data_IF_071076747471
#
_entry.id   IF_071076747471
#
_cell.length_a   1.000
_cell.length_b   1.000
_cell.length_c   1.000
_cell.angle_alpha   90.00
_cell.angle_beta   90.00
_cell.angle_gamma   90.00
#
_symmetry.space_group_name_H-M   'P 1'
#
loop_
_entity.id
_entity.type
_entity.pdbx_description
1 polymer ?
#
# COMPACT_ATOMS: atom_id res chain seq x y z
N UNK A 1 -39.54 -14.34 -26.77
CA UNK A 1 -38.42 -15.21 -25.72
C UNK A 1 -37.05 -15.39 -26.38
N UNK A 2 -36.09 -14.33 -26.35
CA UNK A 2 -35.12 -14.38 -26.88
C UNK A 2 -34.16 -13.95 -25.88
N UNK A 3 -33.24 -14.70 -25.33
CA UNK A 3 -32.04 -14.31 -24.30
C UNK A 3 -30.74 -13.91 -24.80
N UNK A 4 -30.60 -12.55 -24.61
CA UNK A 4 -29.64 -11.80 -25.11
C UNK A 4 -28.53 -12.17 -23.96
N UNK A 5 -27.64 -13.42 -24.23
CA UNK A 5 -26.04 -13.80 -23.43
C UNK A 5 -25.50 -12.44 -23.39
N UNK A 6 -25.24 -11.60 -22.38
CA UNK A 6 -24.63 -10.51 -22.11
C UNK A 6 -23.33 -11.14 -22.03
N UNK A 7 -22.46 -11.28 -22.76
CA UNK A 7 -20.99 -11.54 -23.11
C UNK A 7 -20.49 -10.48 -22.57
N UNK A 8 -20.28 -9.89 -21.65
CA UNK A 8 -19.42 -8.56 -21.02
C UNK A 8 -17.67 -9.53 -20.76
N UNK A 9 -17.40 -8.91 -21.87
CA UNK A 9 -15.92 -9.13 -21.41
C UNK A 9 -15.42 -8.37 -19.95
N UNK A 10 -14.48 -9.40 -18.95
CA UNK A 10 -14.39 -8.47 -17.63
C UNK A 10 -13.20 -7.44 -17.95
N UNK A 11 -13.73 -5.89 -17.72
CA UNK A 11 -12.97 -4.94 -18.15
C UNK A 11 -11.75 -4.90 -16.88
N UNK A 12 -10.75 -5.19 -17.40
CA UNK A 12 -9.59 -5.59 -16.06
C UNK A 12 -9.40 -3.86 -16.32
N UNK A 13 -9.15 -3.17 -15.19
CA UNK A 13 -9.08 -1.95 -14.47
C UNK A 13 -7.36 -1.99 -14.78
N UNK A 14 -6.37 -1.11 -16.21
CA UNK A 14 -5.34 -1.06 -16.31
C UNK A 14 -4.59 -0.66 -14.86
N UNK A 15 -4.37 -1.96 -14.39
CA UNK A 15 -2.72 -1.28 -13.49
C UNK A 15 -1.85 -0.30 -14.36
N UNK A 16 -1.64 0.45 -13.64
CA UNK A 16 -0.86 1.47 -14.56
C UNK A 16 1.05 0.84 -15.21
N UNK A 17 0.83 1.34 -16.69
CA UNK A 17 1.82 0.59 -16.81
C UNK A 17 3.38 0.66 -16.10
N UNK A 18 3.48 1.39 -15.54
CA UNK A 18 4.64 1.70 -14.36
C UNK A 18 4.63 0.48 -13.60
N UNK A 19 2.85 0.21 -12.80
CA UNK A 19 2.77 -0.76 -11.70
C UNK A 19 2.93 -2.40 -12.12
N UNK A 20 2.83 -2.34 -13.26
CA UNK A 20 3.23 -3.52 -13.84
C UNK A 20 4.24 -3.89 -14.37
N UNK A 21 5.48 -2.71 -14.70
CA UNK A 21 6.61 -2.49 -14.53
C UNK A 21 7.56 -3.21 -13.27
N UNK A 22 7.45 -2.00 -12.39
CA UNK A 22 7.91 -2.32 -10.79
C UNK A 22 7.31 -3.73 -10.04
N UNK A 23 6.24 -4.22 -11.01
CA UNK A 23 5.65 -6.05 -10.12
C UNK A 23 6.72 -6.63 -10.89
N UNK A 24 6.87 -6.71 -11.92
CA UNK A 24 7.88 -7.49 -12.83
C UNK A 24 9.20 -7.76 -12.26
N UNK A 25 9.64 -6.05 -11.99
CA UNK A 25 10.94 -5.76 -11.10
C UNK A 25 11.47 -6.62 -9.62
N UNK A 26 10.19 -6.01 -8.88
CA UNK A 26 10.26 -7.02 -7.75
C UNK A 26 10.29 -8.53 -7.59
N UNK A 27 9.33 -9.29 -8.49
CA UNK A 27 9.66 -10.49 -8.35
C UNK A 27 10.86 -11.23 -9.40
N UNK A 28 11.92 -10.79 -9.85
CA UNK A 28 12.80 -10.79 -10.52
C UNK A 28 14.30 -10.26 -9.16
N UNK A 29 13.78 -9.54 -8.54
CA UNK A 29 14.84 -8.47 -7.85
C UNK A 29 16.11 -8.89 -7.00
N UNK A 30 16.07 -10.38 -6.62
CA UNK A 30 16.74 -11.40 -6.34
C UNK A 30 17.33 -11.86 -6.76
N UNK A 31 17.43 -11.89 -7.84
CA UNK A 31 18.06 -12.65 -9.15
C UNK A 31 18.93 -11.78 -10.02
N UNK A 32 18.53 -10.60 -10.07
CA UNK A 32 19.23 -9.02 -10.83
C UNK A 32 20.50 -9.13 -10.15
N UNK A 33 21.42 -8.93 -11.05
CA UNK A 33 22.97 -7.98 -10.32
C UNK A 33 22.99 -7.21 -9.81
N UNK A 34 23.61 -7.13 -8.76
CA UNK A 34 24.03 -5.76 -7.76
C UNK A 34 23.77 -4.36 -8.71
N UNK A 35 24.34 -3.94 -9.37
CA UNK A 35 24.11 -2.83 -10.44
C UNK A 35 22.78 -2.59 -11.40
N UNK A 36 22.14 -3.51 -10.82
CA UNK A 36 20.45 -3.46 -11.64
C UNK A 36 19.40 -3.95 -10.36
N UNK A 37 19.18 -4.39 -9.32
CA UNK A 37 19.30 -4.50 -8.48
C UNK A 37 19.03 -2.07 -7.45
N UNK A 38 20.48 -1.96 -7.90
CA UNK A 38 20.91 -0.50 -7.62
C UNK A 38 19.64 0.13 -8.43
N UNK A 39 19.61 -0.33 -10.06
CA UNK A 39 18.72 1.01 -10.72
C UNK A 39 17.18 0.43 -10.15
N UNK A 40 16.59 -0.78 -10.49
CA UNK A 40 15.42 -1.20 -9.75
C UNK A 40 14.95 -0.49 -8.46
N UNK A 41 15.56 -0.19 -7.09
CA UNK A 41 15.34 0.34 -5.73
C UNK A 41 15.83 1.91 -6.00
N UNK A 42 16.59 2.80 -7.19
CA UNK A 42 16.36 3.89 -7.33
C UNK A 42 15.29 4.83 -8.59
N UNK A 43 14.35 3.55 -9.08
CA UNK A 43 13.45 3.69 -10.29
C UNK A 43 12.03 4.03 -8.98
N UNK A 44 12.05 2.94 -7.94
CA UNK A 44 11.13 3.23 -6.94
C UNK A 44 10.85 4.36 -6.63
N UNK A 45 12.38 4.95 -6.04
CA UNK A 45 12.30 5.85 -4.94
C UNK A 45 12.22 7.01 -6.05
N UNK A 46 12.43 7.37 -6.83
CA UNK A 46 12.40 8.29 -7.58
C UNK A 46 11.24 8.48 -8.49
N UNK A 47 10.48 7.35 -8.46
CA UNK A 47 9.48 7.07 -9.35
C UNK A 47 8.58 8.26 -10.42
N UNK A 48 8.53 9.47 -9.06
CA UNK A 48 7.96 10.79 -9.50
C UNK A 48 9.09 12.01 -10.66
N UNK A 49 9.85 11.47 -10.32
CA UNK A 49 11.21 12.18 -11.44
C UNK A 49 11.97 11.00 -12.33
N UNK A 50 11.54 9.99 -12.29
CA UNK A 50 12.41 9.62 -13.57
C UNK A 50 11.62 9.87 -14.87
N UNK A 51 10.83 10.67 -15.23
CA UNK A 51 10.04 10.93 -16.28
C UNK A 51 10.89 12.13 -16.97
N UNK A 52 11.66 12.92 -16.33
CA UNK A 52 12.20 14.49 -16.25
C UNK A 52 13.64 14.34 -16.40
N UNK A 53 14.25 13.05 -15.53
CA UNK A 53 15.59 13.11 -15.31
C UNK A 53 16.25 12.51 -16.33
N UNK A 54 17.62 12.85 -16.71
CA UNK A 54 18.64 12.06 -17.77
C UNK A 54 19.22 10.65 -17.50
N UNK A 55 19.47 10.16 -18.64
CA UNK A 55 20.15 8.55 -17.87
C UNK A 55 21.40 8.66 -17.26
N UNK A 56 22.26 9.70 -17.37
CA UNK A 56 23.56 10.07 -16.79
C UNK A 56 22.83 10.58 -15.05
N UNK A 57 22.05 11.12 -15.20
CA UNK A 57 21.34 11.60 -13.82
C UNK A 57 20.96 10.57 -12.95
N UNK A 58 20.33 9.37 -13.58
CA UNK A 58 19.97 8.31 -13.07
C UNK A 58 20.86 7.08 -12.66
N UNK A 59 21.91 7.24 -13.64
CA UNK A 59 23.01 6.62 -12.90
C UNK A 59 23.95 7.04 -12.36
N UNK A 60 24.47 8.23 -12.06
CA UNK A 60 25.00 8.77 -11.14
C UNK A 60 24.45 8.13 -9.53
N UNK A 61 22.87 8.86 -9.66
CA UNK A 61 22.38 8.41 -8.33
C UNK A 61 22.31 7.02 -8.41
N UNK A 62 22.27 5.92 -8.81
CA UNK A 62 22.16 4.46 -8.70
C UNK A 62 24.24 4.27 -8.65
N UNK A 63 25.04 4.56 -8.91
CA UNK A 63 25.95 4.59 -8.69
C UNK A 63 26.44 3.48 -10.00
N UNK A 64 26.18 3.67 -10.78
CA UNK A 64 25.88 2.94 -11.96
C UNK A 64 26.81 3.58 -13.47
N UNK A 65 27.28 2.20 -14.89
CA UNK A 65 27.24 3.24 -15.72
C UNK A 65 26.10 3.29 -16.41
N UNK A 66 26.17 4.54 -17.43
CA UNK A 66 24.57 4.63 -17.92
C UNK A 66 24.07 3.23 -18.99
N UNK A 67 25.16 2.52 -19.61
CA UNK A 67 24.68 1.89 -20.04
C UNK A 67 24.54 0.63 -19.05
N UNK A 68 24.25 0.61 -17.90
CA UNK A 68 23.34 -0.56 -17.02
C UNK A 68 22.18 -0.17 -16.87
N UNK A 69 21.91 1.18 -16.83
CA UNK A 69 20.58 1.51 -16.99
C UNK A 69 19.80 1.21 -18.56
N UNK A 70 20.43 1.37 -19.26
CA UNK A 70 20.16 0.96 -20.87
C UNK A 70 19.54 -0.62 -21.02
N UNK A 71 20.68 -1.49 -20.24
CA UNK A 71 20.47 -2.92 -20.06
C UNK A 71 19.08 -3.81 -19.16
N UNK A 72 19.41 -2.73 -18.11
CA UNK A 72 17.92 -2.80 -17.25
C UNK A 72 16.88 -2.55 -17.86
N UNK A 73 16.63 -1.59 -18.66
CA UNK A 73 15.17 -1.44 -19.72
C UNK A 73 15.09 -2.58 -20.71
N UNK A 74 16.03 -2.86 -20.92
CA UNK A 74 15.97 -3.89 -22.36
C UNK A 74 15.94 -5.44 -21.42
N UNK A 75 16.26 -5.89 -19.90
CA UNK A 75 15.90 -6.91 -19.53
C UNK A 75 14.12 -6.64 -19.15
N UNK A 76 14.03 -5.95 -18.95
CA UNK A 76 12.18 -6.07 -18.95
C UNK A 76 11.79 -5.67 -19.72
N UNK A 77 12.07 -5.72 -21.07
CA UNK A 77 11.26 -5.98 -22.40
C UNK A 77 11.37 -4.53 -22.85
N UNK A 78 11.81 -3.42 -23.04
CA UNK A 78 12.13 -2.31 -23.76
C UNK A 78 13.41 -2.39 -24.64
N UNK A 79 12.96 -1.50 -25.37
CA UNK A 79 14.05 -1.29 -26.61
C UNK A 79 15.38 -0.27 -25.89
N UNK A 80 15.07 0.19 -24.61
CA UNK A 80 15.93 1.18 -24.28
C UNK A 80 15.48 2.06 -23.12
N UNK A 81 16.70 2.55 -22.78
CA UNK A 81 15.45 4.26 -21.21
C UNK A 81 14.91 4.88 -21.73
N UNK A 82 14.83 5.27 -23.09
CA UNK A 82 13.81 6.53 -23.53
C UNK A 82 12.28 5.53 -23.44
N UNK A 83 12.36 4.54 -24.08
CA UNK A 83 11.20 3.84 -24.32
C UNK A 83 10.46 3.65 -22.78
N UNK A 84 11.45 2.92 -21.63
CA UNK A 84 11.05 2.56 -20.44
C UNK A 84 10.44 3.86 -19.63
N UNK A 85 11.25 4.94 -20.33
CA UNK A 85 10.74 6.30 -19.33
C UNK A 85 9.62 6.82 -20.45
N UNK A 86 8.79 6.51 -21.18
CA UNK A 86 7.91 7.28 -21.46
C UNK A 86 6.58 6.18 -20.74
N UNK A 87 6.69 5.30 -20.27
CA UNK A 87 5.84 4.51 -19.07
C UNK A 87 5.41 5.53 -17.89
N UNK A 88 6.67 5.88 -17.30
CA UNK A 88 6.60 6.62 -16.44
C UNK A 88 6.55 8.20 -16.73
N UNK A 89 6.71 8.53 -17.93
CA UNK A 89 5.84 9.84 -18.22
C UNK A 89 3.76 9.85 -18.55
N UNK A 90 4.01 8.58 -19.68
CA UNK A 90 2.05 8.41 -19.33
C UNK A 90 1.75 8.19 -18.20
N UNK A 91 2.37 7.65 -16.66
CA UNK A 91 1.78 7.05 -15.87
C UNK A 91 1.90 8.35 -14.79
N UNK A 92 2.93 9.39 -15.48
CA UNK A 92 2.82 10.84 -14.72
C UNK A 92 1.79 11.63 -15.15
N UNK A 93 1.44 11.39 -16.42
CA UNK A 93 0.30 12.33 -17.13
C UNK A 93 -1.25 11.87 -16.38
N UNK A 94 -0.98 10.42 -16.22
CA UNK A 94 -2.53 9.92 -15.67
C UNK A 94 -2.40 10.12 -13.80
N UNK A 95 -1.20 9.62 -13.61
CA UNK A 95 -1.07 9.54 -11.91
C UNK A 95 -0.73 11.42 -11.45
N UNK A 96 0.05 12.04 -12.02
CA UNK A 96 0.76 13.16 -11.15
C UNK A 96 0.36 14.44 -12.29
N UNK A 97 -1.38 14.58 -11.73
CA UNK A 97 -1.64 15.90 -12.08
C UNK A 97 -1.73 15.88 -10.82
N UNK A 98 -0.58 17.21 -10.23
CA UNK A 98 -0.43 17.58 -8.90
C UNK A 98 -1.68 17.07 -7.80
N UNK A 99 -1.56 16.30 -6.96
CA UNK A 99 -2.46 15.56 -5.94
C UNK A 99 -3.39 16.32 -5.85
N UNK A 100 -4.35 15.88 -6.95
CA UNK A 100 -5.71 16.22 -7.30
C UNK A 100 -6.88 16.43 -6.01
N UNK A 101 -6.49 17.53 -5.63
CA UNK A 101 -7.43 17.58 -3.87
C UNK A 101 -8.73 16.94 -4.84
N UNK A 102 -9.51 16.35 -3.31
CA UNK A 102 -10.06 15.62 -3.45
C UNK A 102 -11.54 15.75 -4.87
N UNK A 103 -11.89 17.43 -4.20
CA UNK A 103 -12.87 17.95 -5.34
C UNK A 103 -12.47 18.10 -6.66
N UNK A 104 -10.98 18.14 -7.31
CA UNK A 104 -10.74 18.18 -8.61
C UNK A 104 -10.89 16.71 -8.82
N UNK A 105 -10.64 15.26 -8.33
CA UNK A 105 -10.94 14.13 -8.76
C UNK A 105 -12.82 13.86 -8.98
N UNK A 106 -13.74 14.85 -7.91
CA UNK A 106 -15.24 14.69 -8.18
C UNK A 106 -14.72 15.56 -9.64
N UNK A 107 -14.26 16.41 -9.39
CA UNK A 107 -14.73 17.17 -10.53
C UNK A 107 -14.26 16.86 -12.28
N UNK A 108 -13.46 15.51 -12.10
CA UNK A 108 -13.63 14.95 -13.47
C UNK A 108 -14.09 13.85 -13.78
N UNK A 109 -14.21 12.95 -12.41
CA UNK A 109 -15.54 12.24 -12.75
C UNK A 109 -16.78 12.98 -13.43
N UNK A 110 -16.88 13.94 -13.08
CA UNK A 110 -18.31 15.04 -13.51
C UNK A 110 -18.13 15.13 -14.54
N UNK A 111 -16.99 15.29 -15.20
CA UNK A 111 -16.32 15.86 -16.58
C UNK A 111 -16.19 15.15 -17.51
N UNK A 112 -15.84 13.41 -16.82
CA UNK A 112 -15.28 12.45 -17.88
C UNK A 112 -17.19 12.02 -18.07
N UNK A 113 -18.17 11.76 -17.02
CA UNK A 113 -19.17 11.22 -17.08
C UNK A 113 -19.89 12.46 -18.31
N UNK A 114 -19.92 13.44 -18.64
CA UNK A 114 -20.75 14.06 -19.84
C UNK A 114 -20.74 13.53 -21.36
N UNK A 115 -19.70 12.45 -21.43
CA UNK A 115 -19.80 11.36 -22.41
C UNK A 115 -20.57 10.18 -22.37
N UNK A 116 -21.10 9.93 -21.38
CA UNK A 116 -22.08 8.49 -20.88
C UNK A 116 -22.33 9.24 -19.51
N UNK A 117 -23.63 9.32 -19.50
CA UNK A 117 -24.45 9.35 -18.03
C UNK A 117 -24.43 7.81 -17.47
N UNK A 118 -23.20 7.98 -16.41
CA UNK A 118 -23.43 7.62 -15.35
C UNK A 118 -24.48 7.07 -14.10
N UNK A 119 -24.71 6.75 -13.64
CA UNK A 119 -26.00 6.89 -13.02
C UNK A 119 -25.39 6.78 -11.61
N UNK A 120 -26.32 7.39 -10.53
CA UNK A 120 -25.65 6.94 -9.02
C UNK A 120 -25.32 4.86 -9.26
N UNK A 121 -26.21 4.22 -9.40
CA UNK A 121 -26.62 2.93 -9.53
C UNK A 121 -25.00 2.32 -9.69
N UNK A 122 -24.36 2.35 -11.34
CA UNK A 122 -23.67 2.12 -11.97
C UNK A 122 -22.35 3.02 -11.49
N UNK A 123 -22.56 4.06 -10.97
CA UNK A 123 -21.44 4.25 -10.09
C UNK A 123 -20.99 3.44 -9.19
N UNK A 124 -21.83 2.91 -7.88
CA UNK A 124 -21.35 2.02 -6.93
C UNK A 124 -21.67 0.83 -7.27
N UNK A 125 -21.62 0.17 -8.37
CA UNK A 125 -21.65 -1.07 -9.23
C UNK A 125 -20.03 -0.93 -10.07
N UNK A 126 -19.64 -0.12 -9.87
CA UNK A 126 -18.29 0.10 -10.63
C UNK A 126 -17.20 0.32 -9.26
N UNK A 127 -17.58 0.63 -8.18
CA UNK A 127 -17.04 0.28 -7.05
C UNK A 127 -16.59 -0.92 -6.13
N UNK A 128 -18.20 -1.40 -6.26
CA UNK A 128 -18.45 -3.04 -5.79
C UNK A 128 -17.32 -3.69 -6.93
N UNK A 129 -17.15 -3.93 -8.06
CA UNK A 129 -16.45 -4.40 -8.70
C UNK A 129 -14.86 -4.27 -9.11
N UNK A 130 -14.63 -3.17 -8.79
CA UNK A 130 -13.33 -2.63 -8.53
C UNK A 130 -12.80 -3.52 -7.68
N UNK A 131 -13.58 -3.62 -5.83
CA UNK A 131 -13.07 -4.19 -4.86
C UNK A 131 -13.34 -5.32 -4.70
N UNK A 132 -14.16 -5.98 -6.09
CA UNK A 132 -13.97 -7.53 -5.61
C UNK A 132 -12.78 -8.01 -6.81
N UNK A 133 -12.24 -7.16 -7.86
CA UNK A 133 -11.09 -7.40 -8.03
C UNK A 133 -9.99 -6.91 -7.13
N UNK A 134 -9.94 -6.32 -6.36
CA UNK A 134 -8.48 -6.35 -5.73
C UNK A 134 -8.34 -7.57 -4.95
N UNK A 135 -10.01 -7.73 -3.99
CA UNK A 135 -9.53 -9.04 -3.40
C UNK A 135 -9.58 -10.26 -3.81
N UNK A 136 -10.02 -9.89 -5.25
CA UNK A 136 -9.37 -11.86 -6.55
C UNK A 136 -7.74 -11.33 -6.14
N UNK A 137 -7.07 -10.21 -6.35
CA UNK A 137 -5.99 -9.98 -6.50
C UNK A 137 -5.37 -10.41 -5.20
N UNK A 138 -5.34 -10.00 -4.47
CA UNK A 138 -5.09 -9.67 -2.94
C UNK A 138 -4.73 -11.76 -2.85
N UNK A 139 -6.07 -12.09 -3.27
CA UNK A 139 -5.89 -13.52 -2.75
C UNK A 139 -4.87 -14.40 -4.30
N UNK A 140 -4.60 -14.06 -5.12
CA UNK A 140 -3.93 -14.42 -6.20
C UNK A 140 -2.77 -14.40 -6.11
N UNK A 141 -2.23 -13.51 -4.80
CA UNK A 141 -0.60 -13.15 -4.42
C UNK A 141 -0.23 -13.02 -3.32
N UNK A 142 -1.31 -13.79 -2.69
CA UNK A 142 -1.29 -13.61 -1.20
C UNK A 142 0.12 -14.62 -0.87
N UNK A 143 1.30 -13.54 0.03
CA UNK A 143 2.45 -14.43 0.41
C UNK A 143 1.93 -14.77 2.31
N UNK A 144 1.79 -16.30 2.10
CA UNK A 144 1.75 -16.52 3.39
C UNK A 144 2.83 -17.05 4.69
N UNK A 145 3.95 -17.09 4.00
CA UNK A 145 5.19 -16.73 4.83
C UNK A 145 4.92 -15.38 5.42
N UNK A 146 4.99 -13.96 4.46
CA UNK A 146 5.15 -13.05 5.14
C UNK A 146 4.03 -12.43 6.26
N UNK A 147 2.40 -13.13 6.06
CA UNK A 147 1.85 -13.04 6.87
C UNK A 147 2.23 -13.82 8.09
N UNK A 148 2.49 -15.01 7.88
CA UNK A 148 2.70 -15.73 9.12
C UNK A 148 3.77 -14.84 10.38
N UNK A 149 4.91 -14.41 9.09
CA UNK A 149 6.06 -13.85 10.55
C UNK A 149 5.29 -12.15 10.81
N UNK A 150 4.53 -11.33 10.04
CA UNK A 150 3.86 -10.72 11.24
C UNK A 150 2.91 -10.99 11.58
N UNK A 151 2.06 -11.98 11.64
CA UNK A 151 1.07 -12.42 13.11
C UNK A 151 2.63 -12.71 14.18
N UNK A 152 3.79 -13.53 13.88
CA UNK A 152 4.90 -13.95 14.37
C UNK A 152 5.57 -12.27 15.63
N UNK A 153 5.24 -11.41 14.62
CA UNK A 153 5.99 -10.14 14.70
C UNK A 153 5.46 -9.19 16.25
N UNK A 154 3.94 -9.15 16.03
CA UNK A 154 2.86 -8.98 17.22
C UNK A 154 2.41 -9.91 17.95
N UNK A 155 2.32 -11.29 17.98
CA UNK A 155 2.42 -11.90 19.30
C UNK A 155 3.85 -12.16 19.89
N UNK A 156 5.10 -11.37 19.55
CA UNK A 156 6.50 -10.89 20.31
C UNK A 156 6.59 -9.43 20.51
N UNK A 157 5.61 -8.74 20.06
CA UNK A 157 5.84 -7.35 20.42
C UNK A 157 5.35 -7.11 22.26
N UNK A 158 5.88 -6.63 22.82
CA UNK A 158 5.12 -5.57 24.20
C UNK A 158 4.14 -4.49 23.73
N UNK A 159 4.51 -3.87 22.72
CA UNK A 159 3.49 -2.45 22.46
C UNK A 159 3.00 -2.72 20.67
N UNK A 160 2.18 -2.36 20.56
CA UNK A 160 1.81 -2.33 19.15
C UNK A 160 1.36 -0.81 18.78
N UNK A 161 2.51 -0.23 18.14
CA UNK A 161 1.95 0.94 17.30
C UNK A 161 1.40 1.36 16.21
N UNK A 162 0.62 1.88 15.76
CA UNK A 162 -0.36 1.83 14.50
C UNK A 162 -0.30 3.38 13.79
N UNK A 163 0.24 3.23 12.89
CA UNK A 163 0.43 4.43 12.25
C UNK A 163 -0.23 4.67 10.22
N UNK A 164 -1.37 5.56 10.43
CA UNK A 164 -1.50 5.69 8.92
C UNK A 164 -2.18 7.17 8.93
N UNK A 165 -2.43 7.77 7.45
CA UNK A 165 -2.72 9.46 7.41
C UNK A 165 -3.76 9.40 6.41
N UNK A 166 -4.12 10.43 6.69
CA UNK A 166 -5.51 10.82 5.27
C UNK A 166 -6.65 9.30 5.59
N UNK A 167 -6.85 9.07 3.94
CA UNK A 167 -8.11 7.82 4.19
C UNK A 167 -7.47 6.60 4.65
N UNK A 168 -6.36 6.15 5.09
CA UNK A 168 -5.96 4.77 5.47
C UNK A 168 -6.11 5.12 7.26
N UNK A 169 -6.45 6.29 7.23
CA UNK A 169 -6.54 6.46 8.73
C UNK A 169 -7.65 6.21 9.74
N UNK A 170 -8.65 5.68 8.25
CA UNK A 170 -9.83 4.83 9.16
C UNK A 170 -9.15 3.58 9.20
N UNK A 171 -8.66 2.52 8.63
CA UNK A 171 -7.85 0.85 8.31
C UNK A 171 -7.46 0.97 9.74
N UNK A 172 -5.88 2.66 10.43
CA UNK A 172 -5.73 2.40 11.23
C UNK A 172 -6.51 2.33 12.68
N UNK A 173 -7.35 3.27 12.29
CA UNK A 173 -8.26 3.22 13.28
C UNK A 173 -9.35 1.90 14.02
N UNK A 174 -9.99 1.54 12.95
CA UNK A 174 -10.04 0.19 12.66
C UNK A 174 -9.56 -1.27 13.47
N UNK A 175 -8.17 -1.54 12.89
CA UNK A 175 -7.28 -2.34 13.29
C UNK A 175 -6.90 -1.72 14.51
N UNK A 176 -6.58 -0.68 15.30
CA UNK A 176 -6.55 -0.36 16.79
C UNK A 176 -7.14 -0.99 17.40
N UNK A 177 -8.75 -0.69 17.18
CA UNK A 177 -9.93 -1.17 17.89
C UNK A 177 -10.05 -2.60 17.85
N UNK A 178 -9.85 -3.08 16.74
CA UNK A 178 -9.84 -4.63 16.90
C UNK A 178 -8.68 -5.43 17.73
N UNK A 179 -7.35 -4.77 17.76
CA UNK A 179 -5.83 -5.07 18.83
C UNK A 179 -6.57 -4.82 20.12
N UNK A 180 -7.45 -3.59 20.57
CA UNK A 180 -7.78 -3.71 21.73
C UNK A 180 -8.61 -4.52 22.86
N UNK A 181 -9.21 -5.43 21.94
CA UNK A 181 -9.70 -6.69 22.44
C UNK A 181 -8.48 -8.07 22.56
N UNK A 182 -7.45 -7.40 22.62
CA UNK A 182 -6.56 -8.17 22.24
C UNK A 182 -5.42 -8.03 23.85
N UNK A 183 -4.91 -8.77 24.65
CA UNK A 183 -4.07 -8.34 25.85
C UNK A 183 -3.02 -7.59 25.72
N UNK A 184 -2.74 -6.97 24.24
CA UNK A 184 -1.33 -6.21 24.04
C UNK A 184 -1.92 -4.78 24.26
N UNK A 185 -1.04 -4.09 24.06
CA UNK A 185 -0.66 -2.78 24.49
C UNK A 185 -0.91 -1.98 23.26
N UNK A 186 -1.88 -1.46 22.45
CA UNK A 186 -1.75 -0.81 21.44
C UNK A 186 -1.94 0.93 21.48
N UNK A 187 -1.24 1.31 20.56
CA UNK A 187 -0.66 2.94 20.24
C UNK A 187 -1.44 3.45 19.23
N UNK A 188 -2.33 4.46 18.83
CA UNK A 188 -2.36 4.87 17.39
C UNK A 188 -1.75 6.25 17.85
N UNK A 189 -0.77 6.00 16.78
CA UNK A 189 -0.12 7.32 16.24
C UNK A 189 -1.24 8.21 15.09
N UNK A 190 -2.03 8.63 15.77
CA UNK A 190 -3.37 9.88 15.37
C UNK A 190 -2.72 11.04 14.52
N UNK A 191 -1.55 11.27 15.50
CA UNK A 191 -1.40 13.05 14.95
C UNK A 191 -2.17 14.37 15.09
N UNK A 192 -3.07 13.59 16.44
CA UNK A 192 -4.03 14.54 17.11
C UNK A 192 -3.14 16.07 17.48
N UNK A 193 -3.55 17.07 17.35
CA UNK A 193 -2.86 18.36 17.71
C UNK A 193 -1.29 18.36 16.49
N UNK A 194 -0.95 17.97 15.45
CA UNK A 194 0.39 17.44 15.42
C UNK A 194 1.19 16.67 16.30
N UNK A 195 0.70 16.31 17.33
CA UNK A 195 1.53 15.17 17.84
C UNK A 195 1.88 14.01 17.41
N UNK A 196 2.21 13.87 16.23
CA UNK A 196 2.30 12.79 15.77
C UNK A 196 4.17 11.87 15.92
N UNK A 197 5.23 13.09 16.55
CA UNK A 197 6.54 12.73 16.59
C UNK A 197 6.69 12.35 18.25
N UNK A 198 5.73 13.20 18.78
CA UNK A 198 5.49 12.88 20.64
C UNK A 198 4.81 11.41 20.66
N UNK A 199 4.25 11.03 20.01
CA UNK A 199 3.32 9.80 20.11
C UNK A 199 4.54 8.58 19.89
N UNK A 200 5.12 8.71 18.53
CA UNK A 200 6.21 8.14 18.15
C UNK A 200 7.53 7.80 19.27
N UNK A 201 7.23 8.95 20.48
CA UNK A 201 8.73 8.75 20.67
C UNK A 201 9.25 7.80 21.58
N UNK A 202 8.21 6.84 22.05
CA UNK A 202 8.33 5.95 23.32
C UNK A 202 8.40 4.66 23.12
N UNK A 203 8.34 4.61 21.64
CA UNK A 203 9.00 3.42 21.12
C UNK A 203 10.13 2.84 21.19
N UNK A 204 10.11 1.32 21.44
CA UNK A 204 11.51 0.56 21.69
C UNK A 204 11.58 -0.61 20.78
N UNK A 205 12.74 -1.27 21.32
CA UNK A 205 13.46 -3.00 20.52
C UNK A 205 12.71 -3.61 20.18
N UNK A 206 11.82 -3.70 21.26
CA UNK A 206 10.41 -4.91 22.29
C UNK A 206 8.87 -4.32 21.27
N UNK A 207 9.37 -3.78 20.68
CA UNK A 207 8.15 -2.91 20.17
C UNK A 207 7.87 -3.06 18.85
N UNK A 208 6.11 -3.02 18.02
CA UNK A 208 6.00 -3.19 16.67
C UNK A 208 5.65 -1.92 16.15
N UNK A 209 5.66 -1.09 15.01
CA UNK A 209 5.22 -0.55 13.96
C UNK A 209 4.17 -0.91 13.04
N UNK A 210 3.05 -1.23 13.07
CA UNK A 210 2.31 -1.34 11.89
C UNK A 210 1.86 0.11 11.15
N UNK A 211 2.60 0.08 10.20
CA UNK A 211 2.44 1.14 9.30
C UNK A 211 2.46 0.91 7.50
N UNK A 212 0.55 2.21 7.52
CA UNK A 212 -0.22 2.05 6.53
C UNK A 212 -0.08 2.95 5.44
N UNK A 213 0.49 2.72 4.40
CA UNK A 213 0.49 3.57 3.70
C UNK A 213 0.97 3.73 2.11
N UNK A 214 0.24 4.00 1.10
CA UNK A 214 0.25 4.44 -0.34
C UNK A 214 0.56 5.34 -0.89
N UNK A 215 1.30 5.54 -2.66
CA UNK A 215 1.28 6.64 -3.47
C UNK A 215 0.25 7.25 -3.76
N UNK A 216 0.61 8.96 -2.88
CA UNK A 216 1.90 9.39 -2.10
C UNK A 216 1.98 9.28 -1.11
N UNK A 217 3.01 8.41 -0.26
CA UNK A 217 3.00 8.49 0.72
C UNK A 217 3.36 9.51 1.69
N UNK A 218 2.54 9.29 2.84
CA UNK A 218 2.19 10.05 3.93
C UNK A 218 3.18 10.43 4.78
N UNK A 219 3.43 11.45 5.05
CA UNK A 219 5.14 11.71 5.40
C UNK A 219 4.85 11.64 6.69
N UNK A 220 4.24 11.69 7.31
CA UNK A 220 4.26 11.28 8.96
C UNK A 220 4.16 9.59 9.33
N UNK A 221 3.69 8.97 8.18
CA UNK A 221 3.90 7.45 7.91
C UNK A 221 5.72 7.20 8.03
N UNK A 222 6.10 7.49 7.16
CA UNK A 222 7.51 7.63 6.73
C UNK A 222 7.88 8.14 7.96
N UNK A 223 7.74 8.62 8.59
CA UNK A 223 8.54 9.65 9.48
C UNK A 223 8.67 8.76 10.79
N UNK A 224 7.64 7.82 11.34
CA UNK A 224 7.26 7.07 12.60
C UNK A 224 7.84 5.66 12.01
N UNK A 225 8.10 4.98 10.31
CA UNK A 225 9.01 4.47 10.28
C UNK A 225 10.67 4.34 10.22
N UNK A 226 10.74 5.38 10.22
CA UNK A 226 12.32 5.70 10.06
C UNK A 226 12.63 5.96 12.62
N UNK A 227 11.97 6.78 12.79
CA UNK A 227 11.82 6.70 14.24
C UNK A 227 11.77 5.20 14.82
N UNK A 228 11.13 4.20 14.62
CA UNK A 228 10.88 2.70 14.64
C UNK A 228 11.94 1.88 14.15
N UNK A 229 12.68 2.45 13.11
CA UNK A 229 14.04 1.72 12.97
C UNK A 229 15.48 2.43 13.38
N UNK A 230 15.47 3.58 13.90
CA UNK A 230 16.29 3.88 14.70
C UNK A 230 16.48 3.52 16.28
N UNK A 231 14.98 3.58 16.69
CA UNK A 231 14.67 2.52 18.27
C UNK A 231 15.02 1.21 17.95
N UNK A 232 14.92 0.71 16.82
CA UNK A 232 15.65 -0.66 16.80
C UNK A 232 13.68 -1.98 16.81
N UNK A 233 12.70 -0.73 17.28
CA UNK A 233 11.62 -1.01 16.84
C UNK A 233 11.45 -2.58 15.73
N UNK A 234 10.85 -2.96 15.34
CA UNK A 234 9.98 -3.79 14.12
C UNK A 234 9.24 -3.21 13.39
N UNK A 235 9.28 -2.81 12.15
CA UNK A 235 8.04 -2.15 11.29
C UNK A 235 7.62 -3.78 10.31
N UNK A 236 6.12 -3.78 10.59
CA UNK A 236 5.12 -4.28 9.92
C UNK A 236 5.03 -2.88 8.89
N UNK A 237 5.02 -3.39 7.54
CA UNK A 237 4.39 -2.59 6.51
C UNK A 237 3.50 -3.18 6.17
N UNK A 238 2.47 -2.49 5.41
CA UNK A 238 1.13 -2.64 4.77
C UNK A 238 0.90 -1.57 3.74
N UNK A 239 1.11 -1.91 2.81
CA UNK A 239 1.70 -1.08 1.23
C UNK A 239 1.48 -1.53 0.02
N UNK A 240 1.76 -1.14 -1.48
CA UNK A 240 1.74 -1.35 -2.67
C UNK A 240 3.01 -2.12 -3.07
N UNK A 241 3.86 -1.65 -2.31
CA UNK A 241 5.51 -1.98 -2.97
C UNK A 241 6.57 -2.71 -1.77
N UNK A 242 7.43 -3.62 -2.08
CA UNK A 242 8.29 -3.84 -0.92
C UNK A 242 9.09 -3.17 -1.87
N UNK A 243 9.59 -2.77 -2.66
CA UNK A 243 10.43 -1.67 -2.45
C UNK A 243 10.46 -0.59 -2.64
N UNK A 244 9.51 -0.17 -2.38
CA UNK A 244 9.11 1.06 -2.29
C UNK A 244 9.22 2.03 -1.03
N UNK A 245 8.99 3.45 -0.66
CA UNK A 245 9.62 4.21 0.86
C UNK A 245 9.48 3.80 1.41
N UNK A 246 8.14 2.93 1.69
CA UNK A 246 7.70 2.22 3.38
C UNK A 246 7.97 1.14 3.37
N UNK A 247 7.97 0.03 2.48
CA UNK A 247 7.90 -1.47 2.38
C UNK A 247 9.46 -1.93 2.68
N UNK A 248 10.83 -0.70 1.56
CA UNK A 248 11.86 -1.11 1.53
C UNK A 248 12.53 -1.63 2.94
N UNK A 249 12.61 -0.78 3.94
CA UNK A 249 12.67 -0.38 5.04
C UNK A 249 12.42 -1.19 5.90
N UNK A 250 10.82 -1.92 5.52
CA UNK A 250 10.14 -2.89 6.43
C UNK A 250 11.19 -3.75 7.24
N UNK A 251 10.20 -4.58 8.18
CA UNK A 251 10.90 -6.01 8.71
C UNK A 251 10.04 -7.19 7.81
N UNK A 252 8.80 -6.27 7.84
CA UNK A 252 7.60 -7.40 6.92
C UNK A 252 7.23 -6.81 6.19
N UNK A 253 6.74 -7.02 5.21
CA UNK A 253 5.83 -5.90 4.18
C UNK A 253 4.66 -6.91 3.60
N UNK A 254 3.88 -6.58 4.10
CA UNK A 254 2.28 -6.95 3.18
C UNK A 254 1.42 -6.67 2.35
N UNK A 255 1.91 -6.99 1.05
CA UNK A 255 1.67 -5.92 0.08
C UNK A 255 0.54 -6.09 -0.49
N UNK A 256 -0.71 -5.13 -0.71
CA UNK A 256 -1.98 -4.73 -1.38
C UNK A 256 -1.78 -3.82 -1.95
N UNK A 257 -2.62 -4.58 -3.50
CA UNK A 257 -3.01 -3.92 -4.65
C UNK A 257 -4.23 -3.71 -4.49
N UNK A 258 -4.50 -2.15 -3.95
CA UNK A 258 -5.90 -1.68 -4.01
C UNK A 258 -6.91 -1.61 -5.30
N UNK A 259 -7.85 -1.79 -5.67
CA UNK A 259 -8.56 -1.60 -7.19
C UNK A 259 -8.83 0.55 -6.77
N UNK A 260 -8.99 0.74 -7.84
CA UNK A 260 -8.96 1.75 -7.92
C UNK A 260 -10.56 2.45 -9.10
N UNK A 261 -11.61 3.12 -8.51
CA UNK A 261 -12.57 2.79 -9.25
C UNK A 261 -12.49 4.90 -9.90
N UNK A 262 -12.68 5.44 -10.56
CA UNK A 262 -13.00 6.98 -10.53
C UNK A 262 -11.55 7.91 -10.07
N UNK A 263 -10.57 7.11 -10.17
CA UNK A 263 -9.25 8.19 -9.48
C UNK A 263 -9.14 7.73 -7.92
N UNK A 264 -10.45 6.76 -7.43
CA UNK A 264 -10.54 7.15 -6.10
C UNK A 264 -10.25 5.67 -5.54
N UNK A 265 -8.92 5.45 -5.08
CA UNK A 265 -8.20 3.84 -4.53
C UNK A 265 -9.30 3.64 -3.08
N UNK A 266 -9.98 1.76 -3.99
CA UNK A 266 -11.01 0.87 -2.67
C UNK A 266 -9.41 0.91 -1.69
N UNK A 267 -10.39 0.32 -0.16
CA UNK A 267 -9.83 0.02 0.91
C UNK A 267 -10.10 -1.15 1.46
N UNK A 268 -10.79 -1.81 0.60
CA UNK A 268 -11.39 -2.74 0.87
C UNK A 268 -10.31 -4.45 1.26
N UNK A 269 -9.23 -4.16 0.41
CA UNK A 269 -8.54 -5.19 0.51
C UNK A 269 -7.51 -5.45 1.63
N UNK A 270 -7.19 -3.68 2.19
CA UNK A 270 -6.48 -3.39 3.87
C UNK A 270 -7.18 -3.84 4.43
N UNK A 271 -8.81 -3.49 4.30
CA UNK A 271 -9.11 -3.75 5.82
C UNK A 271 -9.69 -5.15 5.62
N UNK A 272 -9.49 -6.27 4.80
CA UNK A 272 -9.93 -7.60 4.70
C UNK A 272 -8.81 -7.73 5.87
N UNK A 273 -7.64 -7.85 5.21
CA UNK A 273 -5.69 -8.33 5.50
C UNK A 273 -5.89 -7.48 7.15
N UNK A 274 -6.04 -6.52 7.32
CA UNK A 274 -6.07 -5.97 8.90
C UNK A 274 -7.47 -7.15 9.88
N UNK A 275 -8.07 -7.52 9.17
CA UNK A 275 -9.81 -8.51 9.70
C UNK A 275 -8.80 -9.70 9.97
N UNK A 276 -8.00 -9.97 9.12
CA UNK A 276 -7.35 -11.53 9.24
C UNK A 276 -6.33 -11.40 9.85
N UNK A 277 -5.61 -10.11 10.00
CA UNK A 277 -4.43 -10.24 10.71
C UNK A 277 -4.53 -9.77 12.79
N UNK A 278 -5.83 -9.42 12.34
CA UNK A 278 -6.60 -9.39 13.92
C UNK A 278 -6.79 -10.87 14.74
N UNK A 279 -7.82 -11.54 13.54
CA UNK A 279 -8.41 -12.85 14.06
C UNK A 279 -7.03 -13.91 14.66
N UNK A 280 -6.00 -13.83 13.07
CA UNK A 280 -4.99 -14.81 13.67
C UNK A 280 -3.74 -14.52 14.55
N UNK A 281 -3.81 -13.18 15.17
CA UNK A 281 -3.15 -12.99 16.30
C UNK A 281 -3.66 -13.34 17.62
N UNK A 282 -4.87 -13.25 17.67
CA UNK A 282 -6.01 -13.50 18.50
C UNK A 282 -6.14 -15.16 18.87
N UNK A 283 -6.06 -15.83 17.72
CA UNK A 283 -5.99 -16.99 17.70
C UNK A 283 -4.95 -17.95 18.13
N UNK A 284 -3.34 -17.52 17.83
CA UNK A 284 -2.40 -17.24 18.75
C UNK A 284 -2.12 -17.51 20.16
N UNK A 285 -2.65 -16.01 20.44
CA UNK A 285 -2.30 -15.56 21.86
C UNK A 285 -3.68 -16.64 22.44
N UNK A 286 -4.10 -17.64 21.84
CA UNK A 286 -5.20 -18.23 22.45
C UNK A 286 -6.47 -17.77 23.82
N UNK A 287 -6.88 -16.41 22.98
CA UNK A 287 -7.31 -15.79 23.55
C UNK A 287 -9.28 -16.12 23.95
N UNK A 288 -8.96 -16.21 25.39
CA UNK A 288 -10.35 -16.83 25.36
C UNK A 288 -11.87 -15.85 25.52
N UNK A 289 -12.85 -16.07 24.93
CA UNK A 289 -14.27 -15.48 24.78
C UNK A 289 -14.51 -14.63 25.68
N UNK A 290 -14.28 -13.23 26.16
CA UNK A 290 -14.78 -12.85 27.02
C UNK A 290 -16.42 -13.06 27.00
N UNK A 291 -17.12 -13.81 28.38
CA UNK A 291 -18.16 -13.67 28.22
C UNK A 291 -18.60 -12.02 28.35
N UNK A 292 -19.75 -12.23 27.48
CA UNK A 292 -20.05 -10.97 27.11
C UNK A 292 -21.08 -9.89 28.23
N UNK A 293 -20.20 -9.08 28.99
CA UNK A 293 -20.81 -8.50 29.87
C UNK A 293 -22.62 -7.98 29.67
N UNK A 294 -23.73 -8.29 30.19
CA UNK A 294 -24.68 -8.54 29.34
C UNK A 294 -25.14 -7.11 29.68
N UNK A 295 -25.84 -5.56 28.94
CA UNK A 295 -25.94 -4.31 28.86
C UNK A 295 -26.97 -4.03 29.98
N UNK A 296 -27.68 -4.88 30.74
CA UNK A 296 -28.12 -4.50 32.10
C UNK A 296 -27.34 -4.39 33.26
N UNK A 297 -26.12 -4.12 33.50
CA UNK A 297 -25.12 -4.21 34.25
C UNK A 297 -24.88 -2.78 34.99
N UNK A 298 -25.37 -1.50 33.62
CA UNK A 298 -25.07 -0.30 33.90
C UNK A 298 -26.14 0.45 34.77
N UNK A 299 -27.14 -0.14 35.00
CA UNK A 299 -29.00 0.79 35.89
C UNK A 299 -28.81 0.11 37.35
N UNK A 300 -27.75 1.21 37.71
CA UNK A 300 -27.41 1.48 39.15
C UNK A 300 -26.84 2.99 39.29
#
# INVERSE_FOLDING_TARGET
>A
MSGDSFTGRPFMGKQGAVDELLQRVAQDFETLPRQLQNIASYLERQRANIMVQRINEIAEGCDVHPSAVVRFAQRFGYSGFTEMQSVFRSDYTETVKPARSYQQRIRNVIAEGEGAIVGPSQMALRFIDTSRAGLDELAGSFDTKQFDAAVDLLVKAENIYVVAVRRTFSIASYIVYALQHTHKRVHLVSGLGGMYREQIRSIGKNDVLIAISYPPYGKETLYCSRVAHQHKAKVLAITDSALGALGRDANVTLMVSEGSAFAFRALTSTICLCQALFVALAYKLELKVEETIHPGEYDD
#
